data_IF_839919420836
#
_entry.id   IF_839919420836
#
_cell.length_a   1.000
_cell.length_b   1.000
_cell.length_c   1.000
_cell.angle_alpha   90.00
_cell.angle_beta   90.00
_cell.angle_gamma   90.00
#
_symmetry.space_group_name_H-M   'P 1'
#
loop_
_entity.id
_entity.type
_entity.pdbx_description
1 polymer ?
#
# COMPACT_ATOMS: atom_id res chain seq x y z
N UNK A 1 -29.09 57.72 42.09
CA UNK A 1 -29.56 58.33 43.59
C UNK A 1 -28.43 58.27 44.97
N UNK A 2 -27.81 58.98 45.44
CA UNK A 2 -26.71 58.65 46.43
C UNK A 2 -26.72 58.03 47.12
N UNK A 3 -25.93 57.07 48.11
CA UNK A 3 -25.35 56.75 48.64
C UNK A 3 -25.98 56.50 50.22
N UNK A 4 -26.50 55.77 51.13
CA UNK A 4 -25.71 56.02 52.80
C UNK A 4 -25.80 54.65 53.19
N UNK A 5 -24.37 54.80 53.85
CA UNK A 5 -24.70 54.00 55.30
C UNK A 5 -24.51 52.53 55.38
N UNK A 6 -23.75 51.92 55.88
CA UNK A 6 -23.05 51.47 57.12
C UNK A 6 -21.34 50.82 56.69
N UNK A 7 -20.70 51.55 58.17
CA UNK A 7 -19.91 51.25 59.12
C UNK A 7 -20.01 50.09 59.96
N UNK A 8 -19.21 48.80 60.00
CA UNK A 8 -19.20 48.10 61.05
C UNK A 8 -18.14 47.25 61.06
N UNK A 9 -16.54 47.59 61.83
CA UNK A 9 -15.68 46.86 62.42
C UNK A 9 -15.16 45.45 62.05
N UNK A 10 -13.48 45.82 62.16
CA UNK A 10 -12.66 45.06 61.99
C UNK A 10 -13.16 43.77 62.85
N UNK A 11 -12.43 42.44 62.13
CA UNK A 11 -12.17 41.14 63.39
C UNK A 11 -10.58 40.88 62.19
N UNK A 12 -9.55 41.36 62.66
CA UNK A 12 -7.93 40.63 62.71
C UNK A 12 -8.07 39.13 62.76
N UNK A 13 -8.75 38.14 61.77
CA UNK A 13 -7.52 36.84 62.13
C UNK A 13 -7.09 36.59 61.63
N UNK A 14 -5.41 36.54 61.88
CA UNK A 14 -4.06 35.87 61.61
C UNK A 14 -4.53 34.34 61.65
N UNK A 15 -4.15 33.86 60.31
CA UNK A 15 -3.97 32.43 59.94
C UNK A 15 -2.97 31.97 59.68
N UNK A 16 -2.26 31.82 59.99
CA UNK A 16 -0.72 30.82 59.67
C UNK A 16 -0.83 30.46 58.25
N UNK A 17 0.81 30.81 57.87
CA UNK A 17 0.49 30.41 56.19
C UNK A 17 1.61 28.98 56.70
N UNK A 18 0.78 28.22 56.39
CA UNK A 18 1.72 26.86 56.05
C UNK A 18 2.22 26.37 55.02
N UNK A 19 3.42 26.43 54.77
CA UNK A 19 3.71 25.64 53.49
C UNK A 19 3.58 24.08 53.23
N UNK A 20 2.09 24.22 52.61
CA UNK A 20 1.92 22.61 52.18
C UNK A 20 2.88 23.11 50.50
N UNK A 21 4.01 21.91 51.13
CA UNK A 21 4.81 21.73 50.35
C UNK A 21 3.50 20.09 49.78
N UNK A 22 3.13 20.50 48.61
CA UNK A 22 2.50 19.43 47.95
C UNK A 22 4.00 19.01 47.57
N UNK A 23 4.05 17.95 47.50
CA UNK A 23 5.14 16.69 47.24
C UNK A 23 3.99 16.11 45.96
N UNK A 24 3.87 16.66 44.79
CA UNK A 24 3.12 16.94 43.40
C UNK A 24 4.03 15.37 43.01
N UNK A 25 3.75 14.03 43.80
CA UNK A 25 3.78 12.60 43.11
C UNK A 25 3.72 13.16 41.44
N UNK A 26 4.35 13.90 41.03
CA UNK A 26 4.89 13.88 39.30
C UNK A 26 4.78 11.87 39.21
N UNK A 27 3.92 11.06 39.52
CA UNK A 27 3.89 9.91 38.98
C UNK A 27 4.42 9.97 37.69
N UNK A 28 5.65 10.03 37.53
CA UNK A 28 6.54 9.67 36.27
C UNK A 28 5.46 9.36 34.90
N UNK A 29 4.86 9.98 34.35
CA UNK A 29 4.52 9.10 33.02
C UNK A 29 6.02 8.46 33.08
N UNK A 30 5.53 7.15 32.47
CA UNK A 30 6.37 5.58 32.44
C UNK A 30 6.78 6.76 31.22
N UNK A 31 7.53 7.18 30.75
CA UNK A 31 8.68 7.20 29.60
C UNK A 31 8.46 6.19 28.96
N UNK A 32 7.81 5.69 27.49
CA UNK A 32 7.33 4.74 27.07
C UNK A 32 8.84 4.36 26.63
N UNK A 33 9.50 3.32 27.59
CA UNK A 33 10.81 2.99 27.29
C UNK A 33 11.01 2.74 25.49
N UNK A 34 12.02 3.31 24.62
CA UNK A 34 11.93 3.29 23.54
C UNK A 34 13.02 2.03 23.41
N UNK A 35 12.51 1.11 24.01
CA UNK A 35 13.29 -0.20 23.52
C UNK A 35 12.87 -0.71 22.44
N UNK A 36 13.39 -0.95 21.07
CA UNK A 36 12.97 -1.59 19.92
C UNK A 36 12.58 -2.92 20.51
N UNK A 37 11.85 -3.52 21.66
CA UNK A 37 11.59 -4.65 21.50
C UNK A 37 10.22 -4.34 21.76
N UNK A 38 9.27 -5.74 21.01
CA UNK A 38 7.69 -5.37 21.13
C UNK A 38 7.54 -6.74 21.81
N UNK A 39 6.32 -6.91 21.93
CA UNK A 39 5.82 -8.57 22.92
C UNK A 39 5.97 -9.21 21.52
N UNK A 40 5.08 -10.26 22.34
CA UNK A 40 4.98 -11.47 21.28
C UNK A 40 4.07 -11.69 20.42
N UNK A 41 4.57 -11.85 19.32
CA UNK A 41 3.69 -11.68 18.24
C UNK A 41 3.33 -10.11 17.37
N UNK A 42 4.38 -9.11 17.80
CA UNK A 42 4.12 -7.71 17.47
C UNK A 42 5.86 -7.77 16.52
N UNK A 43 5.75 -6.60 16.34
CA UNK A 43 7.50 -5.94 15.37
C UNK A 43 7.32 -4.74 15.72
N UNK A 44 8.27 -4.18 15.54
CA UNK A 44 8.71 -2.69 15.69
C UNK A 44 8.59 -2.21 14.17
N UNK A 45 8.11 -1.07 14.08
CA UNK A 45 7.87 -0.66 12.73
C UNK A 45 8.47 0.65 13.29
N UNK A 46 9.79 1.36 12.63
CA UNK A 46 10.74 2.32 12.69
C UNK A 46 10.26 3.75 12.15
N UNK A 47 9.31 3.54 10.84
CA UNK A 47 8.74 4.91 10.19
C UNK A 47 7.54 5.52 11.83
N UNK A 48 7.20 4.80 12.50
CA UNK A 48 5.99 5.44 13.07
C UNK A 48 6.81 5.33 14.29
N UNK A 49 7.59 4.55 14.97
CA UNK A 49 8.36 4.59 16.28
C UNK A 49 7.13 3.90 16.82
N UNK A 50 6.64 2.36 16.71
CA UNK A 50 5.62 1.81 17.21
C UNK A 50 5.82 0.45 17.34
N UNK A 51 5.21 -0.17 18.20
CA UNK A 51 4.82 -2.14 17.57
C UNK A 51 3.46 -2.52 17.11
N UNK A 52 3.29 -3.14 16.20
CA UNK A 52 2.43 -3.37 15.16
C UNK A 52 2.47 -5.00 15.32
N UNK A 53 0.99 -5.12 15.44
CA UNK A 53 0.63 -6.81 15.34
C UNK A 53 1.18 -7.36 14.29
N UNK A 54 1.71 -8.54 13.92
CA UNK A 54 2.34 -9.66 12.94
C UNK A 54 0.57 -10.18 12.25
N UNK A 55 0.69 -10.00 11.25
CA UNK A 55 -0.18 -10.25 10.27
C UNK A 55 -1.28 -9.32 10.47
N UNK A 56 -1.13 -7.83 10.98
CA UNK A 56 -1.90 -6.83 11.06
C UNK A 56 -2.95 -6.41 11.83
N UNK A 57 -4.47 -6.42 11.89
CA UNK A 57 -4.89 -5.58 13.01
C UNK A 57 -6.16 -7.38 12.99
N UNK A 58 -6.47 -8.21 13.94
CA UNK A 58 -7.51 -8.96 13.94
C UNK A 58 -8.56 -8.15 13.44
N UNK A 59 -9.38 -9.06 12.93
CA UNK A 59 -10.93 -9.02 12.62
C UNK A 59 -12.09 -8.57 13.93
N UNK A 60 -11.35 -7.85 14.39
CA UNK A 60 -12.81 -7.36 16.06
C UNK A 60 -13.62 -6.81 15.43
N UNK A 61 -14.86 -7.78 14.82
CA UNK A 61 -16.05 -7.81 14.35
C UNK A 61 -16.96 -6.52 13.82
N UNK A 62 -16.25 -5.45 13.91
CA UNK A 62 -17.17 -4.58 13.69
C UNK A 62 -16.59 -2.87 12.65
N UNK A 63 -15.13 -3.03 12.10
CA UNK A 63 -14.40 -1.93 11.54
C UNK A 63 -13.16 -2.57 11.12
N UNK A 64 -13.31 -2.89 9.87
CA UNK A 64 -12.11 -3.14 9.06
C UNK A 64 -11.73 -1.54 8.66
N UNK A 65 -11.04 -1.29 9.00
CA UNK A 65 -10.41 0.57 8.87
C UNK A 65 -10.20 0.61 6.86
N UNK A 66 -11.44 1.16 6.22
CA UNK A 66 -10.78 1.23 4.88
C UNK A 66 -10.33 2.92 4.53
N UNK A 67 -8.94 2.67 4.01
CA UNK A 67 -8.50 4.15 3.33
C UNK A 67 -9.68 5.36 2.94
N UNK A 68 -9.48 6.60 3.16
CA UNK A 68 -10.35 7.42 2.46
C UNK A 68 -9.89 7.48 0.98
N UNK A 69 -11.06 8.15 0.73
CA UNK A 69 -10.69 8.92 -1.34
C UNK A 69 -9.46 9.15 -1.17
N UNK A 70 -8.82 8.37 -2.50
CA UNK A 70 -7.67 9.35 -3.31
C UNK A 70 -6.04 8.38 -2.25
N UNK A 71 -6.82 7.34 -1.18
CA UNK A 71 -5.88 6.61 -0.96
C UNK A 71 -6.20 5.15 -0.67
N UNK A 72 -4.59 4.47 -0.93
CA UNK A 72 -5.08 2.84 -0.69
C UNK A 72 -3.85 2.70 -0.37
N UNK A 73 -4.03 0.91 0.22
CA UNK A 73 -2.58 0.55 1.05
C UNK A 73 -2.26 -0.67 0.06
N UNK A 74 -0.89 -0.84 -0.58
CA UNK A 74 -0.54 -1.59 -1.03
C UNK A 74 -1.23 -3.03 -0.57
N UNK A 75 -1.84 -3.86 -1.61
CA UNK A 75 -2.37 -4.94 -1.32
C UNK A 75 -1.51 -6.19 -0.56
N UNK A 76 -2.50 -7.10 -0.07
CA UNK A 76 -2.39 -8.09 0.70
C UNK A 76 -0.94 -7.66 2.09
N UNK A 77 -0.30 -7.21 1.67
CA UNK A 77 0.37 -7.53 3.11
C UNK A 77 0.88 -5.67 3.78
N UNK A 78 0.02 -4.86 3.55
CA UNK A 78 -0.46 -3.52 3.82
C UNK A 78 -2.16 -3.47 4.92
N UNK A 79 -2.17 -2.28 5.90
CA UNK A 79 -3.73 -2.01 6.06
C UNK A 79 -3.31 -0.73 6.81
N UNK A 80 -4.79 -0.29 6.37
CA UNK A 80 -5.09 0.92 6.87
C UNK A 80 -5.17 1.29 8.03
N UNK A 81 -4.79 2.36 8.85
CA UNK A 81 -4.72 3.08 10.20
C UNK A 81 -5.35 4.08 10.35
N UNK A 82 -6.79 4.49 10.83
CA UNK A 82 -7.52 5.62 11.07
C UNK A 82 -7.03 6.67 11.85
N UNK A 83 -6.51 5.74 12.99
CA UNK A 83 -4.91 6.58 13.95
C UNK A 83 -4.05 7.43 13.68
N UNK A 84 -3.67 6.21 13.10
CA UNK A 84 -2.23 7.02 12.50
C UNK A 84 -2.37 7.76 10.55
N UNK A 85 -3.36 7.68 10.41
CA UNK A 85 -3.91 8.17 9.33
C UNK A 85 -3.38 7.48 7.78
N UNK A 86 -2.98 6.70 7.71
CA UNK A 86 -1.55 5.70 6.91
C UNK A 86 -1.77 4.38 6.50
N UNK A 87 -0.89 3.67 5.71
CA UNK A 87 -0.96 2.44 5.23
C UNK A 87 0.20 1.69 6.13
N UNK A 88 0.32 0.82 6.96
CA UNK A 88 0.70 0.15 8.19
C UNK A 88 1.10 -1.04 7.54
N UNK A 89 2.25 -2.09 8.00
CA UNK A 89 2.56 -2.90 7.18
C UNK A 89 1.98 -4.30 7.81
N UNK A 90 1.67 -5.30 7.80
CA UNK A 90 1.10 -6.18 8.60
C UNK A 90 2.66 -7.37 8.82
N UNK A 91 3.78 -7.23 8.26
CA UNK A 91 4.52 -7.83 8.18
C UNK A 91 5.94 -6.82 8.22
N UNK A 92 6.66 -7.14 9.16
CA UNK A 92 8.16 -6.64 9.42
C UNK A 92 8.72 -6.38 7.65
N UNK A 93 8.94 -5.15 7.50
CA UNK A 93 9.50 -4.41 5.84
C UNK A 93 11.01 -4.58 6.43
N UNK A 94 11.77 -5.67 5.83
CA UNK A 94 13.11 -5.68 5.99
C UNK A 94 13.87 -4.72 5.89
N UNK A 95 13.73 -3.97 7.05
CA UNK A 95 14.87 -2.84 7.15
C UNK A 95 16.32 -3.57 7.71
N UNK A 96 17.25 -3.23 6.38
CA UNK A 96 18.69 -3.92 6.60
C UNK A 96 18.73 -2.75 7.88
N UNK A 97 19.59 -3.12 9.25
CA UNK A 97 19.81 -2.35 10.14
C UNK A 97 21.16 -1.38 9.28
N UNK A 98 21.44 -0.28 9.51
CA UNK A 98 22.63 0.10 8.97
C UNK A 98 23.45 -0.91 10.02
N UNK A 99 24.37 -1.71 9.61
CA UNK A 99 25.58 -1.61 10.26
C UNK A 99 26.62 -0.48 10.39
N UNK A 100 26.67 0.02 11.93
CA UNK A 100 27.77 1.52 11.97
C UNK A 100 28.72 0.48 11.66
N UNK A 101 29.39 0.48 9.97
CA UNK A 101 30.52 0.57 9.74
C UNK A 101 31.46 2.16 10.25
N UNK A 102 32.31 1.67 11.08
CA UNK A 102 32.90 2.48 11.56
C UNK A 102 34.22 3.08 10.63
N UNK A 103 34.44 4.38 10.74
CA UNK A 103 36.07 4.49 10.01
C UNK A 103 35.51 6.29 8.97
N UNK A 104 35.61 7.27 9.18
CA UNK A 104 36.21 8.17 8.31
C UNK A 104 36.13 7.90 6.99
N UNK A 105 35.63 8.63 5.84
CA UNK A 105 35.93 9.78 4.65
C UNK A 105 35.42 11.12 4.30
N UNK A 106 36.32 12.01 4.69
CA UNK A 106 36.22 13.10 4.11
C UNK A 106 36.00 13.80 2.83
N UNK A 107 35.34 13.96 2.26
CA UNK A 107 35.05 15.36 1.52
C UNK A 107 33.69 15.69 0.44
N UNK A 108 32.65 17.18 1.25
CA UNK A 108 32.27 17.82 0.09
C UNK A 108 31.56 17.99 -0.39
N UNK A 109 29.99 18.45 -0.49
CA UNK A 109 28.97 18.80 -1.32
C UNK A 109 28.66 18.42 -2.93
N UNK A 110 27.68 17.99 -2.83
CA UNK A 110 26.14 18.12 -3.11
C UNK A 110 24.99 17.41 -3.09
N UNK A 111 23.78 18.30 -2.78
CA UNK A 111 22.44 18.00 -2.11
C UNK A 111 21.86 17.08 -1.18
N UNK A 112 20.82 16.97 -0.02
CA UNK A 112 20.51 16.31 0.81
C UNK A 112 19.10 15.42 0.04
N UNK A 113 19.48 14.43 -0.96
CA UNK A 113 18.45 13.38 -0.94
C UNK A 113 18.95 12.37 -0.66
N UNK A 114 18.23 11.47 0.59
CA UNK A 114 17.75 10.44 1.18
C UNK A 114 18.96 9.28 1.05
N UNK A 115 19.17 8.79 1.97
CA UNK A 115 19.74 7.53 2.08
C UNK A 115 19.40 6.17 1.16
N UNK A 116 20.40 5.08 0.91
CA UNK A 116 20.13 4.19 0.31
C UNK A 116 19.37 2.95 0.97
N UNK A 117 17.84 3.58 1.25
CA UNK A 117 17.49 2.08 1.59
C UNK A 117 17.46 1.13 0.88
N UNK A 118 17.85 0.04 1.17
CA UNK A 118 18.45 -1.03 -0.12
C UNK A 118 16.87 -1.98 0.10
N UNK A 119 15.75 -1.39 0.21
CA UNK A 119 14.22 -2.23 0.05
C UNK A 119 13.66 -1.20 -0.87
N UNK A 120 13.25 -1.62 -2.27
CA UNK A 120 12.26 -1.10 -2.81
C UNK A 120 11.02 -0.47 -1.94
N UNK A 121 10.43 0.17 -2.89
CA UNK A 121 8.99 0.86 -1.96
C UNK A 121 8.16 -0.41 -2.37
N UNK A 122 7.16 -0.60 -1.44
CA UNK A 122 5.93 -1.30 -1.39
C UNK A 122 5.09 -1.29 -2.66
N UNK A 123 4.58 -2.10 -3.39
CA UNK A 123 4.20 -2.13 -4.68
C UNK A 123 2.39 -1.46 -4.61
N UNK A 124 2.07 -0.91 -5.02
CA UNK A 124 0.52 -0.57 -5.63
C UNK A 124 -0.45 -0.91 -6.60
N UNK A 125 -1.46 -0.97 -6.61
CA UNK A 125 -2.16 -0.85 -7.52
C UNK A 125 -1.74 -0.74 -9.02
N UNK A 126 -2.37 -0.77 -9.77
CA UNK A 126 -2.03 -0.40 -11.10
C UNK A 126 -2.82 1.02 -11.29
N UNK A 127 -1.75 2.26 -11.74
CA UNK A 127 -2.10 3.32 -11.40
C UNK A 127 -2.00 4.29 -10.57
N UNK A 128 -1.34 3.89 -9.59
CA UNK A 128 -1.29 4.13 -7.81
C UNK A 128 0.51 3.94 -8.02
N UNK A 129 0.82 5.32 -7.07
CA UNK A 129 2.29 5.33 -6.84
C UNK A 129 2.18 5.44 -5.25
N UNK A 130 3.84 4.64 -4.38
CA UNK A 130 3.44 4.94 -3.30
C UNK A 130 4.03 6.34 -3.20
N UNK A 131 3.51 6.95 -1.63
CA UNK A 131 3.94 8.22 -1.54
C UNK A 131 4.49 8.17 -0.22
N UNK A 132 5.83 8.07 -0.56
CA UNK A 132 6.41 7.74 1.06
C UNK A 132 6.18 8.98 2.60
N UNK A 133 6.11 9.84 2.07
CA UNK A 133 5.47 10.67 3.23
C UNK A 133 4.67 10.66 4.13
N UNK A 134 3.51 9.97 2.84
CA UNK A 134 2.11 9.61 3.15
C UNK A 134 1.66 8.26 4.17
N UNK A 135 2.64 7.52 3.33
CA UNK A 135 2.97 6.32 3.85
C UNK A 135 1.61 5.63 2.92
N UNK A 136 1.24 6.04 2.12
CA UNK A 136 -0.27 4.94 1.73
C UNK A 136 0.04 5.65 -0.39
N UNK A 137 -0.64 4.55 -0.98
CA UNK A 137 -0.67 4.93 -2.24
C UNK A 137 -1.57 5.49 -2.83
N UNK A 138 -1.42 6.94 -3.94
CA UNK A 138 -2.23 7.76 -4.09
C UNK A 138 -2.17 7.61 -5.97
N UNK A 139 -3.02 7.46 -6.22
CA UNK A 139 -3.62 8.01 -7.84
C UNK A 139 -2.53 8.42 -8.56
N UNK A 140 -1.33 8.05 -9.53
CA UNK A 140 -0.09 8.44 -10.56
C UNK A 140 -0.67 9.61 -11.01
N UNK A 141 -0.09 10.93 -11.43
CA UNK A 141 -0.58 11.71 -11.90
C UNK A 141 -0.47 11.29 -13.48
N UNK A 142 -0.97 10.93 -13.79
CA UNK A 142 -1.89 10.34 -15.82
C UNK A 142 -0.49 10.24 -16.17
N UNK A 143 0.54 9.15 -15.60
CA UNK A 143 1.78 9.11 -16.74
C UNK A 143 1.20 8.70 -17.76
N UNK A 144 1.31 9.20 -19.01
CA UNK A 144 0.31 8.53 -20.45
C UNK A 144 1.13 7.13 -20.76
N UNK A 145 -0.24 6.51 -20.89
CA UNK A 145 0.09 5.01 -20.74
C UNK A 145 1.17 4.99 -22.39
N UNK A 146 1.60 4.08 -22.47
CA UNK A 146 2.73 3.63 -23.47
C UNK A 146 1.54 3.21 -24.91
N UNK A 147 0.75 4.58 -25.32
CA UNK A 147 0.40 4.17 -26.45
C UNK A 147 1.48 3.33 -27.40
N UNK A 148 0.69 2.20 -28.12
CA UNK A 148 1.78 1.03 -28.72
C UNK A 148 1.59 2.12 -30.59
N UNK A 149 3.10 2.35 -30.67
CA UNK A 149 3.20 3.15 -31.70
C UNK A 149 2.39 2.21 -32.99
N UNK A 150 1.44 2.27 -33.79
CA UNK A 150 0.95 1.71 -34.81
C UNK A 150 2.06 0.96 -35.96
N UNK A 151 2.60 0.14 -36.05
CA UNK A 151 3.38 -0.16 -37.13
C UNK A 151 2.52 -1.46 -37.67
N UNK A 152 2.32 -1.05 -38.69
CA UNK A 152 1.87 -2.25 -40.01
C UNK A 152 0.67 -1.41 -41.24
N UNK A 153 0.66 -1.03 -41.99
CA UNK A 153 0.14 -0.95 -43.22
C UNK A 153 -0.54 -2.24 -43.65
N UNK A 154 -1.81 -2.15 -43.60
CA UNK A 154 -2.67 -3.44 -44.02
C UNK A 154 -2.08 -3.43 -45.58
N UNK A 155 -1.56 -4.64 -46.14
CA UNK A 155 -1.71 -4.62 -47.90
C UNK A 155 -3.09 -5.14 -48.04
N UNK A 156 -3.52 -4.22 -48.78
CA UNK A 156 -5.04 -4.41 -49.71
C UNK A 156 -5.34 -6.01 -50.44
N UNK A 157 -5.73 -7.32 -49.40
CA UNK A 157 -5.90 -8.26 -50.40
C UNK A 157 -7.04 -8.02 -51.42
N UNK A 158 -7.04 -7.96 -52.68
CA UNK A 158 -7.96 -8.28 -53.67
C UNK A 158 -8.87 -9.51 -53.67
N UNK A 159 -9.88 -9.78 -53.18
CA UNK A 159 -10.21 -11.07 -53.32
C UNK A 159 -11.69 -11.03 -53.59
N UNK A 160 -12.05 -11.22 -55.03
CA UNK A 160 -13.20 -11.16 -55.82
C UNK A 160 -13.61 -12.47 -56.12
N UNK A 161 -15.19 -13.41 -55.43
CA UNK A 161 -15.85 -14.81 -55.55
C UNK A 161 -17.08 -14.99 -55.31
N UNK A 162 -18.03 -14.55 -55.86
CA UNK A 162 -19.39 -14.78 -55.84
C UNK A 162 -19.73 -16.61 -55.64
N UNK A 163 -20.59 -17.13 -54.65
CA UNK A 163 -20.86 -18.43 -54.72
C UNK A 163 -21.88 -18.90 -53.33
N UNK A 164 -22.97 -18.68 -53.12
CA UNK A 164 -24.06 -19.89 -52.62
C UNK A 164 -23.56 -20.11 -51.41
N UNK A 165 -24.83 -20.29 -50.66
CA UNK A 165 -25.54 -20.57 -49.63
C UNK A 165 -25.32 -21.81 -49.11
N UNK A 166 -24.51 -21.99 -47.81
CA UNK A 166 -24.46 -23.27 -46.89
C UNK A 166 -24.48 -22.81 -45.54
N UNK A 167 -25.55 -22.97 -44.59
CA UNK A 167 -25.78 -23.01 -43.18
C UNK A 167 -24.31 -23.02 -42.87
N UNK A 168 -23.47 -22.42 -41.94
CA UNK A 168 -22.34 -22.33 -40.88
C UNK A 168 -23.27 -21.74 -39.88
N UNK A 169 -23.19 -22.55 -38.90
CA UNK A 169 -23.03 -21.99 -37.55
C UNK A 169 -23.14 -20.14 -37.15
N UNK A 170 -24.09 -19.19 -36.48
CA UNK A 170 -22.91 -18.38 -36.39
C UNK A 170 -21.51 -18.76 -34.91
N UNK A 171 -20.89 -19.30 -35.76
CA UNK A 171 -19.11 -18.72 -34.78
C UNK A 171 -18.82 -17.23 -34.85
N UNK A 172 -19.34 -16.90 -33.43
CA UNK A 172 -18.96 -15.62 -32.99
C UNK A 172 -17.92 -15.13 -34.20
N UNK A 173 -18.93 -13.73 -34.18
CA UNK A 173 -17.59 -12.79 -34.57
C UNK A 173 -17.59 -11.89 -33.93
N UNK A 174 -16.51 -12.20 -33.11
CA UNK A 174 -15.65 -11.49 -32.03
C UNK A 174 -14.85 -10.91 -33.47
N UNK A 175 -15.51 -9.41 -33.42
CA UNK A 175 -14.34 -8.17 -34.17
C UNK A 175 -13.55 -8.38 -32.26
N UNK A 176 -12.04 -7.74 -32.66
CA UNK A 176 -11.04 -8.01 -31.70
C UNK A 176 -11.72 -6.71 -30.41
N UNK A 177 -12.06 -6.90 -29.52
CA UNK A 177 -12.43 -6.20 -28.38
C UNK A 177 -11.78 -5.14 -28.25
N UNK A 178 -10.09 -5.44 -27.90
CA UNK A 178 -9.23 -4.82 -27.73
C UNK A 178 -8.56 -4.91 -29.00
N UNK A 179 -7.21 -3.90 -29.42
CA UNK A 179 -5.87 -4.15 -30.19
C UNK A 179 -5.08 -5.48 -30.07
N UNK A 180 -4.39 -5.58 -31.09
CA UNK A 180 -3.77 -6.75 -31.01
C UNK A 180 -2.62 -7.27 -29.78
N UNK A 181 -3.03 -8.20 -29.32
CA UNK A 181 -1.63 -8.48 -28.16
C UNK A 181 -2.32 -8.12 -26.36
N UNK A 182 -3.73 -7.28 -26.64
CA UNK A 182 -4.33 -6.99 -25.79
C UNK A 182 -5.69 -8.32 -25.55
N UNK A 183 -5.88 -8.62 -24.00
CA UNK A 183 -7.05 -8.95 -23.67
C UNK A 183 -8.21 -8.13 -22.81
N UNK A 184 -9.33 -8.29 -23.60
CA UNK A 184 -10.79 -7.46 -22.81
C UNK A 184 -11.18 -8.15 -21.74
N UNK A 185 -11.05 -7.37 -20.77
CA UNK A 185 -11.16 -8.29 -19.38
C UNK A 185 -12.31 -7.39 -18.76
N UNK A 186 -13.42 -8.42 -18.45
CA UNK A 186 -14.18 -7.76 -18.01
C UNK A 186 -14.40 -7.26 -16.86
N UNK A 187 -14.90 -5.69 -16.67
CA UNK A 187 -14.66 -5.00 -15.68
C UNK A 187 -15.97 -5.44 -14.68
N UNK A 188 -15.48 -6.22 -13.29
CA UNK A 188 -16.46 -6.41 -12.22
C UNK A 188 -17.72 -5.10 -11.83
N UNK A 189 -18.38 -5.41 -11.94
CA UNK A 189 -19.70 -4.23 -11.00
C UNK A 189 -20.52 -3.61 -12.36
N UNK A 190 -20.05 -3.52 -14.00
CA UNK A 190 -20.45 -3.01 -14.47
C UNK A 190 -21.61 -3.65 -15.37
N UNK A 191 -22.89 -2.97 -15.46
CA UNK A 191 -23.87 -3.68 -16.11
C UNK A 191 -24.60 -3.39 -17.00
N UNK A 192 -23.09 -3.03 -18.34
CA UNK A 192 -22.97 -3.10 -19.55
C UNK A 192 -22.48 -3.80 -20.51
N UNK A 193 -22.06 -4.92 -19.72
CA UNK A 193 -20.75 -5.80 -20.41
C UNK A 193 -19.44 -4.84 -20.55
N UNK A 194 -19.40 -3.95 -20.03
CA UNK A 194 -17.91 -2.95 -20.37
C UNK A 194 -16.92 -4.11 -19.90
N UNK A 195 -15.80 -3.68 -21.04
CA UNK A 195 -14.64 -4.29 -20.74
C UNK A 195 -13.00 -3.58 -20.50
N UNK A 196 -11.91 -3.73 -19.87
CA UNK A 196 -10.89 -3.10 -20.18
C UNK A 196 -9.89 -3.90 -21.16
N UNK A 197 -8.77 -3.03 -21.56
CA UNK A 197 -8.06 -4.03 -22.48
C UNK A 197 -6.62 -3.67 -21.85
N UNK A 198 -6.09 -5.55 -21.48
CA UNK A 198 -5.38 -5.16 -20.41
C UNK A 198 -4.10 -6.18 -21.32
N UNK A 199 -2.81 -5.88 -21.10
CA UNK A 199 -1.20 -6.67 -21.33
C UNK A 199 -1.38 -8.14 -20.52
N UNK A 200 -2.35 -9.33 -20.59
CA UNK A 200 -2.46 -10.02 -18.80
C UNK A 200 -0.91 -10.62 -18.87
N UNK A 201 0.14 -10.27 -20.29
CA UNK A 201 1.66 -10.41 -19.99
C UNK A 201 2.57 -10.12 -18.77
N UNK A 202 1.89 -8.79 -18.47
CA UNK A 202 2.86 -7.99 -17.73
C UNK A 202 1.65 -7.30 -16.76
N UNK A 203 0.55 -7.38 -16.72
CA UNK A 203 -0.34 -6.93 -15.77
C UNK A 203 -0.48 -7.48 -14.41
N UNK A 204 -0.30 -6.72 -13.71
CA UNK A 204 0.03 -7.48 -12.08
C UNK A 204 -1.19 -7.76 -11.75
N UNK A 205 -2.66 -7.21 -11.60
CA UNK A 205 -3.61 -7.76 -11.09
C UNK A 205 -4.50 -8.58 -12.03
N UNK A 206 -4.11 -8.80 -13.33
CA UNK A 206 -4.52 -9.99 -14.59
C UNK A 206 -3.56 -10.44 -15.18
N UNK A 207 -2.50 -11.00 -14.23
CA UNK A 207 -1.45 -12.08 -14.69
C UNK A 207 -1.66 -13.26 -15.41
N UNK A 208 -1.16 -13.27 -16.99
CA UNK A 208 -1.43 -15.00 -17.53
C UNK A 208 -2.99 -14.59 -17.65
N UNK A 209 -4.10 -13.88 -17.62
CA UNK A 209 -5.40 -13.71 -17.95
C UNK A 209 -6.08 -12.50 -17.00
N UNK A 210 -7.58 -12.71 -17.24
CA UNK A 210 -8.44 -11.93 -16.65
C UNK A 210 -8.93 -12.60 -15.42
N UNK A 211 -8.31 -11.28 -14.49
CA UNK A 211 -8.24 -11.59 -13.05
C UNK A 211 -9.90 -12.00 -12.49
N UNK A 212 -11.13 -11.48 -13.20
CA UNK A 212 -12.32 -11.23 -13.20
C UNK A 212 -12.80 -12.05 -13.46
N UNK A 213 -12.55 -13.16 -14.43
CA UNK A 213 -12.60 -14.33 -14.61
C UNK A 213 -12.01 -15.05 -14.26
N UNK A 214 -11.19 -15.01 -13.60
CA UNK A 214 -10.49 -16.17 -12.84
C UNK A 214 -9.75 -17.25 -14.22
N UNK A 215 -9.54 -16.02 -15.18
CA UNK A 215 -8.35 -16.94 -16.40
C UNK A 215 -7.17 -16.59 -16.20
N UNK A 216 -6.99 -14.85 -14.89
CA UNK A 216 -5.63 -15.03 -14.49
C UNK A 216 -5.44 -15.12 -13.16
N UNK A 217 -4.53 -14.56 -12.70
CA UNK A 217 -4.06 -14.22 -10.85
C UNK A 217 -3.38 -12.75 -10.93
N UNK A 218 -3.79 -11.90 -9.55
CA UNK A 218 -3.67 -11.26 -9.20
C UNK A 218 -2.70 -10.98 -8.01
N UNK A 219 -1.37 -11.33 -8.58
CA UNK A 219 0.38 -11.32 -8.60
C UNK A 219 0.59 -9.97 -6.90
N UNK A 220 -0.53 -9.11 -6.86
CA UNK A 220 -0.21 -8.40 -5.78
C UNK A 220 -0.62 -9.33 -4.27
N UNK A 221 -1.98 -9.95 -4.63
CA UNK A 221 -2.03 -10.95 -3.40
C UNK A 221 -1.66 -11.52 -3.11
N UNK A 222 -0.40 -11.51 -3.05
CA UNK A 222 0.28 -12.83 -2.80
C UNK A 222 0.96 -12.93 -1.65
N UNK A 223 0.81 -13.62 -0.61
CA UNK A 223 0.93 -13.43 0.75
C UNK A 223 2.60 -13.40 1.18
N UNK A 224 2.26 -11.92 1.92
CA UNK A 224 4.30 -12.71 2.55
C UNK A 224 5.11 -11.95 1.63
N UNK A 225 4.69 -12.22 0.22
CA UNK A 225 4.85 -11.40 -1.03
C UNK A 225 5.39 -9.65 -0.85
N UNK A 226 7.02 -9.03 -0.94
CA UNK A 226 7.07 -7.58 -0.91
C UNK A 226 7.39 -6.89 -2.23
N UNK A 227 7.97 -7.68 -3.46
CA UNK A 227 8.16 -7.52 -4.21
C UNK A 227 7.74 -8.64 -5.65
N UNK A 228 6.18 -7.80 -6.31
CA UNK A 228 6.16 -9.37 -7.65
C UNK A 228 6.16 -8.71 -8.47
N UNK A 229 6.23 -9.26 -10.07
CA UNK A 229 5.82 -8.93 -11.11
C UNK A 229 5.28 -9.97 -12.11
N UNK A 230 4.82 -9.56 -13.23
CA UNK A 230 3.76 -10.61 -14.13
C UNK A 230 5.43 -10.60 -15.34
N UNK A 231 5.47 -11.85 -15.10
CA UNK A 231 6.92 -11.85 -16.24
C UNK A 231 6.18 -13.04 -17.08
N UNK A 232 5.38 -12.55 -18.80
CA UNK A 232 5.02 -13.40 -19.46
C UNK A 232 3.59 -14.40 -19.42
N UNK A 233 3.08 -13.75 -18.35
CA UNK A 233 1.71 -14.31 -17.80
C UNK A 233 1.86 -15.16 -16.82
N UNK A 234 2.66 -15.01 -15.74
CA UNK A 234 3.21 -15.79 -14.24
C UNK A 234 4.06 -14.85 -13.60
N UNK A 235 2.86 -15.06 -12.32
CA UNK A 235 3.48 -14.19 -11.10
C UNK A 235 4.74 -14.40 -10.81
N UNK A 236 5.49 -13.78 -10.73
CA UNK A 236 6.75 -13.90 -10.07
C UNK A 236 6.89 -13.02 -8.79
N UNK A 237 7.20 -13.71 -7.71
CA UNK A 237 7.79 -12.74 -6.54
C UNK A 237 9.79 -12.85 -6.52
N UNK A 238 9.52 -11.15 -6.45
CA UNK A 238 11.44 -11.11 -6.60
C UNK A 238 12.08 -10.84 -4.93
N UNK A 239 10.84 -10.89 -4.02
CA UNK A 239 11.20 -10.56 -2.42
C UNK A 239 9.95 -10.59 -1.52
N UNK A 240 10.20 -11.42 0.07
CA UNK A 240 9.58 -11.85 0.63
C UNK A 240 9.36 -10.78 1.86
N UNK A 241 8.63 -10.33 2.43
CA UNK A 241 8.68 -9.70 4.05
C UNK A 241 9.69 -10.62 4.88
N UNK A 242 10.22 -9.53 5.84
CA UNK A 242 10.76 -10.72 7.03
C UNK A 242 9.71 -11.61 7.76
N UNK A 243 10.50 -12.67 8.46
CA UNK A 243 9.77 -13.85 8.61
C UNK A 243 9.20 -15.02 7.27
N UNK A 244 9.24 -14.60 6.25
CA UNK A 244 9.15 -15.51 5.26
C UNK A 244 10.40 -15.73 3.76
N UNK A 245 10.59 -17.22 3.33
CA UNK A 245 11.38 -17.08 2.67
C UNK A 245 10.66 -17.26 1.18
N UNK A 246 11.48 -17.02 0.53
CA UNK A 246 11.25 -17.13 -1.38
C UNK A 246 10.88 -18.39 -1.48
N UNK A 247 9.93 -19.38 -2.02
CA UNK A 247 9.79 -20.61 -2.62
C UNK A 247 10.71 -21.14 -3.73
N UNK A 248 11.19 -22.28 -3.37
CA UNK A 248 12.43 -22.72 -4.91
C UNK A 248 11.54 -22.40 -6.29
N UNK A 249 10.40 -22.47 -6.50
CA UNK A 249 9.88 -21.61 -7.85
C UNK A 249 9.87 -20.54 -8.17
N UNK A 250 10.02 -19.53 -7.06
CA UNK A 250 9.91 -18.29 -7.06
C UNK A 250 8.69 -17.73 -7.32
N UNK A 251 7.19 -18.36 -7.12
CA UNK A 251 5.71 -17.82 -6.95
C UNK A 251 5.46 -17.70 -5.52
N UNK A 252 5.66 -17.82 -4.43
CA UNK A 252 5.53 -17.57 -3.53
C UNK A 252 6.80 -17.33 -2.41
N UNK A 253 5.76 -16.77 -1.26
CA UNK A 253 6.99 -16.80 0.31
C UNK A 253 6.19 -17.72 1.13
N UNK A 254 7.09 -18.68 1.72
CA UNK A 254 6.95 -19.78 2.94
C UNK A 254 7.25 -18.91 4.43
N UNK A 255 6.37 -18.93 5.06
CA UNK A 255 6.67 -18.34 5.98
C UNK A 255 7.83 -19.41 7.49
N UNK A 256 8.57 -18.94 7.96
CA UNK A 256 10.23 -19.65 8.12
C UNK A 256 9.68 -19.84 9.82
#
# INVERSE_FOLDING_TARGET
>A
MPVFKRVIAFSVLALAIAPFATASTFASRTTKSSSKTCSKGEFYYDRKECCLPSGGPTPSSTHTPTPPSGKSCPPSSWYWDDDQSCCLPKWPTSTPTPTPTSTHHTSTHTSPSSTPTSTPPPQCSSGWDWVDSLLCCTPSPSKPSHTPKPSATPKQGNGNGNGHHNKRAHVARAIPACPKGLDACPISGSLLSDYECLDTSVELESCGGCASTGEGQDCTAIQGAWNVGCDSGSCKVYSCFAGFKLSSDGTSCIAL
#
